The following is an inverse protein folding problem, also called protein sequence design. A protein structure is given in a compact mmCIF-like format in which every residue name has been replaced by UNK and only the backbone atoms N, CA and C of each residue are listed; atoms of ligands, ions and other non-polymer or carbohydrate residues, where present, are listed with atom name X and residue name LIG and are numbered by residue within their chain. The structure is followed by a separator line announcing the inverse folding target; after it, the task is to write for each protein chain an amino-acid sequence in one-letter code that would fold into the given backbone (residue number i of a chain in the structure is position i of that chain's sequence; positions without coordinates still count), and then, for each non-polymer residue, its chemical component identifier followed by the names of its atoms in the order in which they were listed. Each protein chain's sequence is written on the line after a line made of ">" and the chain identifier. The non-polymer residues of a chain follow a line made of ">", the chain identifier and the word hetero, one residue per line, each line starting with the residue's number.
data_IF_910201312929
#
_entry.id   IF_910201312929
#
_cell.length_a   1.000
_cell.length_b   1.000
_cell.length_c   1.000
_cell.angle_alpha   90.00
_cell.angle_beta   90.00
_cell.angle_gamma   90.00
#
_symmetry.space_group_name_H-M   'P 1'
#
loop_
_entity.id
_entity.type
_entity.pdbx_description
1 polymer ?
#
# COMPACT_ATOMS: atom_id res chain seq x y z
N UNK A 1 -24.26 -33.59 -17.17
CA UNK A 1 -22.80 -33.03 -16.54
C UNK A 1 -23.78 -31.46 -15.76
N UNK A 2 -22.89 -30.87 -14.63
CA UNK A 2 -23.51 -29.70 -14.13
C UNK A 2 -22.03 -29.05 -14.65
N UNK A 3 -22.55 -27.82 -15.56
CA UNK A 3 -21.56 -26.75 -15.70
C UNK A 3 -21.27 -26.10 -14.50
N UNK A 4 -20.40 -26.37 -13.61
CA UNK A 4 -20.28 -25.01 -12.21
C UNK A 4 -18.99 -24.59 -13.10
N UNK A 5 -19.38 -22.95 -13.19
CA UNK A 5 -18.35 -22.17 -13.09
C UNK A 5 -17.70 -21.44 -12.22
N UNK A 6 -16.61 -21.18 -11.80
CA UNK A 6 -16.11 -20.84 -10.55
C UNK A 6 -14.65 -19.50 -10.97
N UNK A 7 -14.71 -18.14 -10.31
CA UNK A 7 -14.32 -17.23 -10.45
C UNK A 7 -13.18 -17.16 -9.72
N UNK A 8 -12.01 -16.86 -10.40
CA UNK A 8 -10.76 -16.64 -9.11
C UNK A 8 -10.05 -14.81 -9.04
N UNK A 9 -10.70 -14.36 -8.23
CA UNK A 9 -9.87 -12.78 -7.97
C UNK A 9 -8.69 -12.27 -7.18
N UNK A 10 -7.70 -12.17 -8.20
CA UNK A 10 -6.40 -11.64 -7.59
C UNK A 10 -5.90 -10.53 -8.11
N UNK A 11 -4.98 -9.77 -7.65
CA UNK A 11 -4.05 -8.29 -8.65
C UNK A 11 -3.84 -8.83 -9.47
N UNK A 12 -3.79 -7.63 -10.23
CA UNK A 12 -3.49 -8.22 -12.14
C UNK A 12 -1.86 -7.73 -12.26
N UNK A 13 -1.14 -7.51 -10.99
CA UNK A 13 0.33 -6.90 -10.99
C UNK A 13 0.62 -7.16 -9.38
N UNK A 14 1.93 -8.36 -9.50
CA UNK A 14 2.51 -9.07 -7.86
C UNK A 14 3.81 -8.48 -7.96
N UNK A 15 4.42 -7.49 -7.59
CA UNK A 15 5.56 -7.90 -7.15
C UNK A 15 6.45 -8.61 -6.11
N UNK A 16 7.77 -9.27 -6.48
CA UNK A 16 8.18 -10.75 -5.71
C UNK A 16 9.42 -10.34 -5.49
N UNK A 17 10.12 -10.57 -4.24
CA UNK A 17 11.38 -10.76 -4.12
C UNK A 17 12.13 -9.43 -3.06
N UNK A 18 13.51 -9.38 -2.48
CA UNK A 18 14.04 -8.42 -1.95
C UNK A 18 13.97 -7.30 -2.88
N UNK A 19 13.48 -5.96 -2.12
CA UNK A 19 12.97 -4.58 -2.68
C UNK A 19 12.39 -4.34 -3.49
N UNK A 20 11.05 -5.58 -3.45
CA UNK A 20 10.15 -4.85 -4.18
C UNK A 20 9.27 -4.15 -3.80
N UNK A 21 9.49 -3.32 -2.69
CA UNK A 21 9.01 -1.95 -2.53
C UNK A 21 9.46 -0.91 -3.16
N UNK A 22 10.74 -1.11 -4.00
CA UNK A 22 11.43 0.26 -4.97
C UNK A 22 10.34 0.60 -5.75
N UNK A 23 9.65 0.09 -6.09
CA UNK A 23 8.64 0.34 -7.37
C UNK A 23 7.75 1.08 -6.98
N UNK A 24 7.46 1.26 -6.13
CA UNK A 24 5.99 1.93 -5.13
C UNK A 24 5.67 3.21 -6.31
N UNK A 25 6.71 3.97 -5.98
CA UNK A 25 6.52 5.44 -6.25
C UNK A 25 6.18 5.31 -8.04
N UNK A 26 7.20 4.46 -8.95
CA UNK A 26 6.80 4.30 -10.38
C UNK A 26 5.24 3.66 -10.96
N UNK A 27 4.90 3.22 -9.63
CA UNK A 27 3.54 2.34 -10.31
C UNK A 27 2.71 3.58 -9.97
N UNK A 28 2.28 4.14 -8.75
CA UNK A 28 2.00 5.28 -8.62
C UNK A 28 2.01 6.03 -9.74
N UNK A 29 2.96 6.63 -10.16
CA UNK A 29 2.99 8.08 -11.95
C UNK A 29 2.12 7.13 -12.44
N UNK A 30 2.42 5.64 -13.28
CA UNK A 30 2.12 4.57 -14.31
C UNK A 30 0.20 4.76 -14.12
N UNK A 31 -0.07 5.23 -12.99
CA UNK A 31 -1.54 5.43 -12.55
C UNK A 31 -2.18 7.02 -12.51
N UNK A 32 -1.31 7.24 -12.80
CA UNK A 32 -1.51 8.79 -13.12
C UNK A 32 -1.96 9.76 -11.72
N UNK A 33 -1.43 8.80 -10.35
CA UNK A 33 -1.44 9.13 -8.73
C UNK A 33 -0.40 10.44 -9.09
N UNK A 34 -0.86 11.16 -7.92
CA UNK A 34 -0.04 12.47 -7.78
C UNK A 34 0.39 12.33 -5.91
N UNK A 35 -1.08 12.20 -5.13
CA UNK A 35 -0.90 11.97 -4.15
C UNK A 35 -1.60 10.91 -3.35
N UNK A 36 -0.74 10.23 -2.34
CA UNK A 36 -1.50 9.10 -1.74
C UNK A 36 -1.75 9.36 -0.29
N UNK A 37 -2.57 8.53 0.23
CA UNK A 37 -2.73 8.30 1.21
C UNK A 37 -2.06 7.13 1.96
N UNK A 38 -1.33 7.02 2.88
CA UNK A 38 -0.46 5.90 3.21
C UNK A 38 -0.94 5.59 4.48
N UNK A 39 -1.89 4.30 4.71
CA UNK A 39 -2.51 3.96 5.96
C UNK A 39 -1.97 2.86 6.31
N UNK A 40 -1.42 2.73 7.81
CA UNK A 40 -0.78 1.89 8.48
C UNK A 40 -0.66 2.17 9.71
N UNK A 41 -0.66 1.43 11.35
CA UNK A 41 -0.65 1.18 12.36
C UNK A 41 0.76 2.31 13.43
N UNK A 42 0.49 2.50 14.44
CA UNK A 42 1.80 3.20 15.27
C UNK A 42 3.14 2.25 15.27
N UNK A 43 2.50 0.65 15.02
CA UNK A 43 3.45 -0.21 15.48
C UNK A 43 4.84 -0.19 14.46
N UNK A 44 4.25 -0.40 13.24
CA UNK A 44 4.83 -0.27 11.81
C UNK A 44 5.35 1.33 11.90
N UNK A 45 4.52 2.26 12.15
CA UNK A 45 5.40 3.61 11.69
C UNK A 45 6.12 3.68 12.89
N UNK A 46 6.71 3.30 13.98
CA UNK A 46 7.44 3.33 15.01
C UNK A 46 8.88 2.56 14.62
N UNK A 47 8.99 1.52 14.07
CA UNK A 47 10.27 1.00 12.81
C UNK A 47 10.79 1.99 12.51
N UNK A 48 11.86 2.50 12.60
CA UNK A 48 13.01 3.23 11.86
C UNK A 48 13.55 2.52 10.28
N UNK A 49 13.59 2.95 10.11
CA UNK A 49 14.16 2.39 8.32
C UNK A 49 13.36 1.20 8.11
N UNK A 50 12.28 1.10 8.76
CA UNK A 50 11.12 0.15 8.15
C UNK A 50 10.14 0.50 6.89
N UNK A 51 9.15 -0.51 6.78
CA UNK A 51 8.76 -0.50 5.82
C UNK A 51 7.98 1.07 5.26
N UNK A 52 7.81 1.44 6.25
CA UNK A 52 6.73 2.76 6.34
C UNK A 52 7.66 4.05 5.61
N UNK A 53 8.89 3.86 6.29
CA UNK A 53 9.94 5.22 6.00
C UNK A 53 10.42 4.73 4.61
N UNK A 54 10.87 3.20 3.97
CA UNK A 54 11.24 3.25 3.04
C UNK A 54 9.92 3.59 1.98
N UNK A 55 8.96 2.94 2.11
CA UNK A 55 7.45 3.53 1.18
C UNK A 55 7.88 5.10 1.00
N UNK A 56 7.85 5.66 2.01
CA UNK A 56 7.38 7.27 1.79
C UNK A 56 8.79 7.77 1.38
N UNK A 57 10.24 6.74 1.63
CA UNK A 57 11.05 7.57 0.30
C UNK A 57 10.86 7.16 -0.84
N UNK A 58 10.51 6.24 -1.65
CA UNK A 58 10.27 6.04 -3.16
C UNK A 58 9.30 6.64 -3.54
N UNK A 59 7.80 6.93 -2.66
CA UNK A 59 6.84 7.64 -3.03
C UNK A 59 7.58 8.73 -3.54
N UNK A 60 7.65 9.75 -2.02
CA UNK A 60 8.40 11.06 -2.56
C UNK A 60 9.27 11.50 -3.42
N UNK A 61 10.34 10.09 -3.77
CA UNK A 61 11.21 10.14 -5.03
C UNK A 61 10.76 9.99 -6.27
N UNK A 62 9.30 9.84 -6.32
CA UNK A 62 8.92 9.39 -7.32
C UNK A 62 8.12 10.49 -7.31
N UNK A 63 8.02 11.74 -6.58
CA UNK A 63 7.44 13.10 -6.78
C UNK A 63 5.51 12.93 -6.19
N UNK A 64 5.31 11.89 -5.59
CA UNK A 64 4.16 11.66 -5.43
C UNK A 64 3.96 11.98 -3.48
N UNK A 65 3.09 13.27 -3.58
CA UNK A 65 2.91 13.66 -2.19
C UNK A 65 2.14 12.73 -1.14
N UNK A 66 2.11 12.60 -0.27
CA UNK A 66 2.09 11.58 0.89
C UNK A 66 1.39 11.86 1.80
N UNK A 67 -0.32 12.26 2.51
CA UNK A 67 -0.57 12.48 3.49
C UNK A 67 -0.67 10.82 4.45
N UNK A 68 -0.50 10.85 5.89
CA UNK A 68 -0.42 9.48 6.89
C UNK A 68 -1.45 9.26 7.62
N UNK A 69 -1.97 8.46 7.47
CA UNK A 69 -3.00 7.72 8.84
C UNK A 69 -2.28 6.46 9.26
N UNK A 70 -2.34 6.76 10.58
CA UNK A 70 -1.78 5.67 11.19
C UNK A 70 -2.84 4.77 12.52
N UNK A 71 -3.99 5.74 12.31
CA UNK A 71 -4.68 5.15 13.36
C UNK A 71 -5.36 3.85 13.43
N UNK A 72 -4.91 3.30 12.72
CA UNK A 72 -5.43 1.46 12.45
C UNK A 72 -5.46 0.27 13.59
N UNK A 73 -5.87 -0.02 14.47
CA UNK A 73 -6.27 -0.54 14.89
C UNK A 73 -6.66 -2.16 15.03
N UNK A 74 -5.72 -3.05 15.32
CA UNK A 74 -5.98 -4.56 15.07
C UNK A 74 -7.69 -4.88 15.34
N UNK A 75 -8.64 -5.57 14.17
CA UNK A 75 -9.28 -5.77 14.12
C UNK A 75 -9.83 -4.87 13.48
N UNK A 76 -9.85 -3.88 12.22
CA UNK A 76 -10.05 -2.63 12.04
C UNK A 76 -11.66 -2.25 11.92
N UNK A 77 -12.29 -0.92 12.88
CA UNK A 77 -13.50 -0.88 13.36
C UNK A 77 -14.13 -0.32 12.67
N UNK A 78 -15.50 -0.11 12.44
CA UNK A 78 -16.40 1.06 11.55
C UNK A 78 -16.21 2.48 11.13
N UNK A 79 -15.66 2.86 13.02
CA UNK A 79 -15.09 4.21 13.24
C UNK A 79 -13.51 4.46 12.60
N UNK A 80 -13.21 3.34 12.35
CA UNK A 80 -11.53 4.16 11.85
C UNK A 80 -12.11 3.94 10.16
N UNK A 81 -13.13 4.38 9.13
CA UNK A 81 -13.38 4.42 7.83
C UNK A 81 -14.40 5.25 7.79
N UNK A 82 -14.69 5.93 8.98
CA UNK A 82 -16.15 6.80 8.82
C UNK A 82 -15.43 8.12 8.30
#
# INVERSE_FOLDING_TARGET
>A
MSYRMFDYLVPNVNFFGPNAISVVGERCQLLGGKKALLVTDKGLRAIKDGAVDKTLHYLREAGIEVAIFDGVEPNPKDTNVR
#
